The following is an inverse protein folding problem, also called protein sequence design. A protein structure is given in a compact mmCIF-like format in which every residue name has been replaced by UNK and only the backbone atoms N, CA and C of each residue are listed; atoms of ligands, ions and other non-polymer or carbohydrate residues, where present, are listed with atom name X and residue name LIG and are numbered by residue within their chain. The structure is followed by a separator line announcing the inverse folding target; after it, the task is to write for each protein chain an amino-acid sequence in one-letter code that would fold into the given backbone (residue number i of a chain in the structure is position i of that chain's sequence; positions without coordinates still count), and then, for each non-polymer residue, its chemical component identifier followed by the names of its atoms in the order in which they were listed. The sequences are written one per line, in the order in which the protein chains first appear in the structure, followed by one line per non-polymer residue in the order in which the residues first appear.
data_IF_562021410031
#
_entry.id   IF_562021410031
#
_cell.length_a   1.000
_cell.length_b   1.000
_cell.length_c   1.000
_cell.angle_alpha   90.00
_cell.angle_beta   90.00
_cell.angle_gamma   90.00
#
_symmetry.space_group_name_H-M   'P 1'
#
loop_
_entity.id
_entity.type
_entity.pdbx_description
1 polymer ?
#
# COMPACT_ATOMS: atom_id res chain seq x y z
N UNK A 1 17.35 8.05 15.70
CA UNK A 1 15.75 8.82 16.58
C UNK A 1 14.99 8.75 15.35
N UNK A 2 15.13 9.09 14.04
CA UNK A 2 13.46 9.10 12.78
C UNK A 2 13.30 7.62 13.07
N UNK A 3 14.06 6.68 12.69
CA UNK A 3 13.45 5.55 12.49
C UNK A 3 12.98 5.00 13.62
N UNK A 4 13.08 5.04 14.81
CA UNK A 4 12.77 4.93 15.79
C UNK A 4 11.39 5.42 16.38
N UNK A 5 10.88 6.50 15.64
CA UNK A 5 9.71 7.37 15.72
C UNK A 5 8.74 6.79 14.89
N UNK A 6 9.36 6.45 13.89
CA UNK A 6 8.41 6.09 12.73
C UNK A 6 7.92 4.73 12.92
N UNK A 7 8.64 4.06 13.66
CA UNK A 7 8.61 2.43 14.24
C UNK A 7 7.80 2.23 14.93
N UNK A 8 8.23 3.30 16.56
CA UNK A 8 6.83 3.45 17.56
C UNK A 8 5.47 3.81 16.74
N UNK A 9 5.55 5.12 15.86
CA UNK A 9 4.10 5.23 15.18
C UNK A 9 3.50 4.32 14.37
N UNK A 10 4.14 3.28 13.67
CA UNK A 10 3.65 2.64 12.95
C UNK A 10 3.19 1.48 13.70
N UNK A 11 3.86 1.46 15.22
CA UNK A 11 3.41 0.01 15.99
C UNK A 11 1.81 0.56 16.51
N UNK A 12 1.91 1.82 17.20
CA UNK A 12 0.85 2.10 18.45
C UNK A 12 -0.29 3.43 17.81
N UNK A 13 0.04 4.06 16.95
CA UNK A 13 -0.80 5.11 16.59
C UNK A 13 -1.63 4.49 15.82
N UNK A 14 -2.97 5.17 16.05
CA UNK A 14 -4.06 5.15 15.17
C UNK A 14 -3.81 5.86 13.65
N UNK A 15 -4.59 5.43 13.06
CA UNK A 15 -4.79 5.84 11.80
C UNK A 15 -4.39 4.63 10.20
N UNK A 16 -4.76 5.44 9.23
CA UNK A 16 -4.39 4.11 8.29
C UNK A 16 -3.12 4.68 7.23
N UNK A 17 -2.58 3.43 6.22
CA UNK A 17 -1.88 3.78 5.17
C UNK A 17 -2.71 4.42 3.74
N UNK A 18 -2.03 5.91 3.41
CA UNK A 18 -2.77 6.22 1.96
C UNK A 18 -1.71 5.53 1.06
N UNK A 19 -2.59 4.38 0.42
CA UNK A 19 -1.53 4.16 -1.25
C UNK A 19 -1.69 5.12 -1.98
N UNK A 20 -0.77 5.83 -2.54
CA UNK A 20 -0.49 6.84 -3.67
C UNK A 20 0.37 6.42 -4.92
N UNK A 21 0.68 4.40 -4.54
CA UNK A 21 1.19 4.06 -5.56
C UNK A 21 1.47 3.18 -7.21
N UNK A 22 -0.09 3.96 -7.28
CA UNK A 22 -0.76 3.93 -8.95
C UNK A 22 0.64 3.73 -9.76
N UNK A 23 1.16 3.08 -10.79
CA UNK A 23 2.04 2.50 -11.52
C UNK A 23 1.39 1.67 -12.96
N UNK A 24 2.61 2.26 -14.16
CA UNK A 24 2.41 1.47 -15.18
C UNK A 24 0.67 1.24 -15.56
N UNK A 25 -0.04 0.20 -15.29
CA UNK A 25 -1.69 -0.23 -16.04
C UNK A 25 -2.21 0.11 -15.79
N UNK A 26 -1.98 0.47 -13.85
CA UNK A 26 -3.16 0.85 -13.05
C UNK A 26 -2.56 2.76 -13.26
N UNK A 27 -2.21 3.21 -13.84
CA UNK A 27 -2.11 5.24 -13.89
C UNK A 27 -3.15 5.54 -14.61
N UNK A 28 -3.27 5.19 -16.08
CA UNK A 28 -4.39 5.52 -16.74
C UNK A 28 -6.25 5.43 -16.01
N UNK A 29 -6.37 4.22 -15.22
CA UNK A 29 -7.20 4.16 -14.52
C UNK A 29 -7.71 4.59 -13.35
N UNK A 30 -6.74 5.34 -12.72
CA UNK A 30 -6.49 6.44 -11.64
C UNK A 30 -6.85 7.35 -12.19
N UNK A 31 -6.29 8.25 -13.09
CA UNK A 31 -6.39 9.30 -13.88
C UNK A 31 -7.89 9.29 -14.33
N UNK A 32 -8.57 8.75 -15.43
CA UNK A 32 -9.56 8.28 -15.60
C UNK A 32 -10.96 8.82 -14.48
N UNK A 33 -10.63 7.95 -13.04
CA UNK A 33 -11.48 8.19 -11.97
C UNK A 33 -11.13 9.85 -11.78
N UNK A 34 -9.69 10.02 -11.89
CA UNK A 34 -9.56 11.93 -11.63
C UNK A 34 -10.57 12.42 -12.72
N UNK A 35 -11.20 12.13 -13.67
CA UNK A 35 -12.02 12.91 -14.96
C UNK A 35 -10.29 13.52 -15.40
N UNK A 36 -9.68 12.66 -16.05
CA UNK A 36 -8.34 12.71 -16.75
C UNK A 36 -7.64 11.94 -17.91
N UNK A 37 -8.82 12.30 -18.88
CA UNK A 37 -8.77 10.85 -19.68
C UNK A 37 -7.49 11.43 -20.52
N UNK A 38 -7.22 10.70 -21.56
CA UNK A 38 -6.04 10.39 -22.81
C UNK A 38 -5.45 11.70 -23.25
N UNK A 39 -6.72 12.34 -23.39
CA UNK A 39 -6.36 14.35 -23.90
C UNK A 39 -5.57 15.12 -23.60
N UNK A 40 -5.58 14.78 -21.99
CA UNK A 40 -5.07 15.16 -21.14
C UNK A 40 -3.24 14.84 -20.98
N UNK A 41 -3.10 13.98 -21.99
CA UNK A 41 -1.27 13.62 -22.23
C UNK A 41 -1.17 13.21 -23.45
N UNK A 42 0.04 12.91 -24.16
CA UNK A 42 0.05 12.61 -25.37
C UNK A 42 1.24 11.09 -25.07
N UNK A 43 2.20 10.99 -24.01
CA UNK A 43 2.99 10.35 -24.08
C UNK A 43 2.77 10.19 -21.82
N UNK A 44 3.99 9.12 -22.11
CA UNK A 44 3.82 8.41 -20.43
C UNK A 44 4.68 9.63 -19.42
N UNK A 45 5.60 10.51 -20.34
CA UNK A 45 5.82 11.43 -19.35
C UNK A 45 4.75 12.27 -19.00
N UNK A 46 3.87 12.85 -20.02
CA UNK A 46 3.12 13.78 -19.89
C UNK A 46 1.60 13.17 -18.66
N UNK A 47 1.79 11.97 -18.76
CA UNK A 47 0.72 11.30 -18.21
C UNK A 47 2.01 10.92 -16.59
N UNK A 48 2.50 10.61 -16.54
CA UNK A 48 3.02 10.81 -14.80
C UNK A 48 3.10 11.81 -14.46
N UNK A 49 3.20 13.12 -15.28
CA UNK A 49 2.84 14.23 -14.88
C UNK A 49 1.76 14.66 -13.93
N UNK A 50 1.00 14.37 -15.05
CA UNK A 50 -0.94 14.59 -14.40
C UNK A 50 -1.04 13.80 -13.27
N UNK A 51 -0.28 12.53 -13.08
CA UNK A 51 -0.93 11.56 -11.82
C UNK A 51 -0.06 12.48 -10.36
N UNK A 52 1.18 12.76 -11.15
CA UNK A 52 1.86 13.99 -9.78
C UNK A 52 1.23 15.30 -9.55
N UNK A 53 0.30 15.43 -10.17
CA UNK A 53 -0.14 16.63 -9.76
C UNK A 53 -1.31 16.75 -9.13
N UNK A 54 -1.84 14.99 -9.85
CA UNK A 54 -3.18 14.67 -8.54
C UNK A 54 -2.95 14.13 -7.37
N UNK A 55 -2.00 13.72 -6.70
CA UNK A 55 -1.08 13.10 -6.12
C UNK A 55 -0.54 14.12 -5.02
N UNK A 56 0.17 15.49 -5.84
CA UNK A 56 0.16 16.84 -4.87
C UNK A 56 -0.47 17.27 -4.18
N UNK A 57 -2.08 17.72 -5.26
CA UNK A 57 -3.34 18.00 -4.68
C UNK A 57 -4.09 17.45 -3.36
N UNK A 58 -3.65 16.03 -3.11
CA UNK A 58 -3.83 14.92 -2.07
C UNK A 58 -3.35 15.26 -1.07
N UNK A 59 -1.78 15.37 -1.17
CA UNK A 59 -0.94 15.59 -0.29
C UNK A 59 -0.93 17.31 0.51
N UNK A 60 -0.99 18.10 0.03
CA UNK A 60 -1.11 19.63 -0.08
C UNK A 60 -2.42 19.82 0.56
N UNK A 61 -3.28 18.97 0.61
CA UNK A 61 -4.66 19.33 1.05
C UNK A 61 -4.87 19.25 2.71
N UNK A 62 -5.31 20.39 3.37
CA UNK A 62 -5.18 20.74 4.91
C UNK A 62 -5.40 19.28 5.56
N UNK A 63 -6.23 18.07 4.96
CA UNK A 63 -6.97 17.02 5.06
C UNK A 63 -5.94 15.99 5.92
N UNK A 64 -4.95 15.92 4.68
CA UNK A 64 -3.71 14.73 4.10
C UNK A 64 -2.78 14.94 5.33
N UNK A 65 -3.03 14.46 7.04
CA UNK A 65 -2.15 14.95 7.85
C UNK A 65 -1.95 13.91 8.78
N UNK A 66 -1.15 13.59 10.01
CA UNK A 66 -0.77 13.20 10.36
C UNK A 66 -1.54 12.38 11.77
N UNK A 67 -3.00 12.93 11.95
CA UNK A 67 -4.07 13.06 12.69
C UNK A 67 -4.43 11.55 12.46
N UNK A 68 -4.77 11.32 11.23
CA UNK A 68 -6.17 10.36 10.29
C UNK A 68 -5.12 9.40 9.38
N UNK A 69 -3.33 9.59 9.32
CA UNK A 69 -2.66 9.11 8.17
C UNK A 69 -1.08 9.06 8.77
N UNK A 70 -1.00 7.51 9.21
CA UNK A 70 0.33 7.05 9.77
C UNK A 70 1.00 6.98 8.58
N UNK A 71 0.79 6.75 7.43
CA UNK A 71 2.10 6.53 6.24
C UNK A 71 1.44 6.92 4.91
N UNK A 72 2.21 7.12 4.36
CA UNK A 72 2.11 6.69 2.71
C UNK A 72 2.43 5.92 1.76
N UNK A 73 2.24 5.50 0.74
CA UNK A 73 2.53 4.09 0.09
C UNK A 73 3.41 5.43 -1.53
N UNK A 74 4.43 6.28 -1.48
CA UNK A 74 4.77 6.36 -3.28
C UNK A 74 5.04 5.29 -3.96
N UNK A 75 4.97 5.87 -5.11
CA UNK A 75 5.94 5.20 -6.09
C UNK A 75 6.87 5.95 -6.61
N UNK A 76 7.97 5.63 -7.12
CA UNK A 76 9.49 6.15 -7.39
C UNK A 76 9.04 7.60 -7.80
N UNK A 77 8.73 7.94 -9.59
CA UNK A 77 8.53 9.16 -9.50
C UNK A 77 8.18 9.97 -9.19
N UNK A 78 7.26 9.95 -7.92
CA UNK A 78 6.69 10.62 -6.90
C UNK A 78 7.42 10.89 -5.72
N UNK A 79 8.35 9.89 -5.61
CA UNK A 79 9.22 9.93 -4.36
C UNK A 79 10.71 11.32 -5.07
N UNK A 80 10.90 10.82 -6.24
CA UNK A 80 12.28 11.26 -7.17
C UNK A 80 11.93 13.05 -7.13
N UNK A 81 10.53 13.36 -6.95
CA UNK A 81 10.08 15.23 -6.96
C UNK A 81 9.59 15.30 -5.90
N UNK A 82 9.48 17.05 -5.65
CA UNK A 82 9.46 17.81 -4.66
C UNK A 82 7.90 17.87 -3.87
N UNK A 83 7.91 18.36 -3.24
CA UNK A 83 6.47 18.84 -2.57
C UNK A 83 6.64 19.65 -1.64
N UNK A 84 6.26 21.19 -2.03
CA UNK A 84 6.24 22.44 -1.38
C UNK A 84 8.13 22.67 -1.08
N UNK A 85 8.64 22.53 -1.83
CA UNK A 85 10.21 22.75 -2.39
C UNK A 85 10.90 21.65 -1.46
N UNK A 86 10.44 20.48 -1.34
CA UNK A 86 11.15 19.44 -0.09
C UNK A 86 10.96 18.37 -1.13
N UNK A 87 12.02 17.01 -1.17
CA UNK A 87 11.90 16.30 -1.38
C UNK A 87 10.53 15.30 -0.98
N UNK A 88 9.37 14.57 -1.72
CA UNK A 88 8.62 14.19 -1.06
C UNK A 88 8.41 13.31 -0.06
N UNK A 89 9.29 12.77 0.22
CA UNK A 89 9.48 11.67 1.66
C UNK A 89 9.71 12.26 2.79
N UNK A 90 10.68 13.75 2.49
CA UNK A 90 11.01 14.27 3.62
C UNK A 90 9.92 15.14 4.32
N UNK A 91 9.01 15.54 3.11
CA UNK A 91 7.88 16.58 2.88
C UNK A 91 6.86 15.93 4.37
N UNK A 92 6.74 14.53 3.66
CA UNK A 92 5.82 13.39 4.27
C UNK A 92 6.13 13.80 6.01
N UNK A 93 7.59 12.99 6.11
CA UNK A 93 8.15 12.94 7.39
C UNK A 93 8.14 14.21 7.99
N UNK A 94 9.11 15.32 7.87
CA UNK A 94 9.62 16.45 8.28
C UNK A 94 8.27 17.50 8.87
N UNK A 95 7.28 17.44 7.95
CA UNK A 95 6.15 18.61 7.84
C UNK A 95 5.06 18.08 8.38
N UNK A 96 4.78 16.86 7.61
CA UNK A 96 2.93 16.01 8.25
C UNK A 96 3.49 14.89 9.22
N UNK A 97 4.58 14.33 9.67
CA UNK A 97 4.58 13.19 10.21
C UNK A 97 3.92 12.09 9.92
N UNK A 98 4.00 12.05 8.47
CA UNK A 98 3.66 10.64 8.22
C UNK A 98 4.47 9.72 7.34
N UNK A 99 4.92 8.32 7.66
CA UNK A 99 5.70 7.22 7.16
C UNK A 99 5.72 7.52 5.95
N UNK A 100 6.86 7.66 5.05
CA UNK A 100 7.00 7.38 3.64
C UNK A 100 7.31 5.87 3.33
N UNK A 101 6.63 5.46 2.82
CA UNK A 101 6.98 3.95 2.02
C UNK A 101 6.98 3.88 0.41
N UNK A 102 7.83 3.14 -0.04
CA UNK A 102 7.99 2.74 -1.68
C UNK A 102 7.64 1.60 -2.30
N UNK A 103 6.94 1.93 -3.54
CA UNK A 103 6.85 0.45 -3.99
C UNK A 103 8.16 0.36 -5.01
N UNK A 104 8.61 -0.69 -4.99
CA UNK A 104 9.64 -1.58 -5.37
C UNK A 104 9.51 -2.46 -6.65
N UNK A 105 8.30 -3.11 -6.76
CA UNK A 105 7.98 -4.13 -8.00
C UNK A 105 7.85 -3.68 -9.13
N UNK A 106 8.54 -4.40 -9.87
CA UNK A 106 8.61 -3.75 -11.09
C UNK A 106 7.46 -4.28 -11.98
N UNK A 107 6.19 -4.64 -11.82
CA UNK A 107 5.04 -4.97 -12.54
C UNK A 107 4.81 -6.92 -11.82
N UNK A 108 3.92 -7.30 -12.85
CA UNK A 108 3.77 -8.82 -12.64
C UNK A 108 4.16 -9.79 -13.50
N UNK A 109 4.67 -11.01 -13.62
CA UNK A 109 4.57 -11.97 -14.56
C UNK A 109 3.37 -12.40 -15.07
N UNK A 110 3.20 -13.05 -16.14
CA UNK A 110 2.14 -13.74 -17.12
C UNK A 110 1.70 -14.83 -15.72
N UNK A 111 0.40 -14.72 -15.96
CA UNK A 111 -0.76 -15.49 -15.23
C UNK A 111 0.22 -17.27 -15.28
N UNK A 112 0.47 -17.96 -14.12
CA UNK A 112 0.64 -19.55 -13.90
C UNK A 112 0.46 -19.79 -12.43
N UNK A 113 -0.13 -21.40 -12.73
CA UNK A 113 -0.31 -21.85 -11.19
C UNK A 113 -1.78 -20.89 -10.76
N UNK A 114 -2.49 -19.80 -11.27
CA UNK A 114 -3.74 -19.40 -10.64
C UNK A 114 -3.02 -17.77 -10.22
N UNK A 115 -2.00 -17.67 -10.30
CA UNK A 115 -1.41 -16.27 -9.51
C UNK A 115 -0.46 -15.57 -10.26
N UNK A 116 0.01 -14.15 -10.17
CA UNK A 116 0.75 -13.42 -10.32
C UNK A 116 2.05 -13.46 -9.73
N UNK A 117 3.36 -13.77 -10.46
CA UNK A 117 4.62 -13.67 -9.09
C UNK A 117 4.97 -12.13 -9.81
N UNK A 118 5.72 -11.62 -8.94
CA UNK A 118 6.30 -10.28 -9.14
C UNK A 118 7.57 -10.51 -10.56
N UNK A 119 7.95 -9.84 -11.37
CA UNK A 119 8.73 -9.70 -12.13
C UNK A 119 10.21 -9.43 -11.37
N UNK A 120 11.20 -9.25 -11.80
CA UNK A 120 12.60 -9.51 -11.47
C UNK A 120 12.89 -8.29 -11.21
N UNK A 121 13.11 -7.64 -10.11
CA UNK A 121 13.64 -6.39 -9.53
C UNK A 121 14.93 -6.30 -10.02
N UNK A 122 15.50 -5.50 -11.10
CA UNK A 122 17.04 -5.31 -11.28
C UNK A 122 17.04 -4.76 -10.57
N UNK A 123 18.60 -4.46 -10.15
CA UNK A 123 19.50 -3.81 -9.49
C UNK A 123 18.60 -3.51 -7.81
N UNK A 124 18.39 -4.35 -7.44
CA UNK A 124 17.55 -4.31 -6.20
C UNK A 124 18.10 -3.29 -5.17
N UNK A 125 19.11 -3.83 -5.02
CA UNK A 125 20.36 -3.23 -3.97
C UNK A 125 20.28 -1.72 -4.31
N UNK A 126 20.45 -1.31 -5.40
CA UNK A 126 20.37 0.11 -5.24
C UNK A 126 19.61 0.83 -5.40
N UNK A 127 18.17 0.65 -5.64
CA UNK A 127 16.92 0.59 -5.60
C UNK A 127 16.74 0.64 -3.63
N UNK A 128 17.43 0.08 -3.19
CA UNK A 128 17.06 0.43 -1.70
C UNK A 128 17.71 1.35 -1.26
N UNK A 129 18.97 1.44 -2.00
CA UNK A 129 19.61 2.47 -1.73
C UNK A 129 19.20 3.66 -1.75
N UNK A 130 19.01 4.00 -2.38
CA UNK A 130 18.29 4.83 -3.05
C UNK A 130 17.11 5.41 -2.45
N UNK A 131 16.31 4.83 -1.87
CA UNK A 131 15.27 4.37 -0.90
C UNK A 131 15.51 5.15 0.35
N UNK A 132 16.41 4.67 0.76
CA UNK A 132 17.33 4.94 2.30
C UNK A 132 17.67 6.40 2.39
N UNK A 133 18.57 7.04 1.65
CA UNK A 133 18.89 8.16 1.02
C UNK A 133 18.08 9.32 1.18
N UNK A 134 16.81 8.90 0.26
CA UNK A 134 15.72 10.07 0.27
C UNK A 134 14.81 9.77 1.31
N UNK A 135 15.01 9.03 2.46
CA UNK A 135 14.42 8.67 4.20
C UNK A 135 13.21 8.17 4.04
N UNK A 136 12.97 7.11 3.16
CA UNK A 136 12.21 6.24 2.59
C UNK A 136 11.98 5.58 4.24
N UNK A 137 11.64 4.92 5.24
CA UNK A 137 11.30 3.85 6.20
C UNK A 137 10.92 2.53 5.72
N UNK A 138 10.64 2.40 4.24
CA UNK A 138 9.80 0.98 4.26
C UNK A 138 9.56 0.66 2.84
N UNK A 139 9.02 -0.30 1.94
CA UNK A 139 8.93 -0.87 0.74
C UNK A 139 7.22 -1.24 0.98
N UNK A 140 7.24 -1.28 -0.73
CA UNK A 140 5.71 -2.16 -0.81
C UNK A 140 5.80 -2.73 -2.25
N UNK A 141 5.65 -4.21 -2.39
CA UNK A 141 5.23 -4.97 -3.09
C UNK A 141 4.46 -5.78 -3.11
N UNK A 142 3.43 -6.23 -4.71
CA UNK A 142 2.46 -6.30 -5.06
C UNK A 142 2.29 -7.81 -5.92
N UNK A 143 1.82 -9.43 -5.53
CA UNK A 143 1.62 -9.97 -6.54
C UNK A 143 -0.10 -10.40 -5.88
N UNK A 144 -0.41 -11.27 -7.48
CA UNK A 144 -2.11 -11.30 -7.37
C UNK A 144 -2.05 -12.77 -7.26
N UNK A 145 -3.42 -13.16 -6.30
CA UNK A 145 -3.80 -14.62 -6.43
C UNK A 145 -5.05 -14.67 -6.92
N UNK A 146 -5.28 -15.50 -8.38
CA UNK A 146 -6.88 -15.59 -8.94
C UNK A 146 -6.94 -17.10 -8.62
N UNK A 147 -6.66 -17.55 -7.75
CA UNK A 147 -7.17 -19.29 -7.59
C UNK A 147 -7.02 -19.26 -6.42
N UNK A 148 -7.51 -20.51 -5.64
CA UNK A 148 -7.12 -21.65 -4.02
C UNK A 148 -6.18 -22.20 -4.55
N UNK A 149 -5.03 -21.62 -5.30
CA UNK A 149 -3.82 -23.04 -5.79
C UNK A 149 -2.69 -23.18 -4.56
N UNK A 150 -2.72 -23.71 -4.22
CA UNK A 150 -1.58 -24.45 -3.29
C UNK A 150 -0.31 -24.07 -3.86
N UNK A 151 0.24 -24.45 -4.58
CA UNK A 151 1.67 -24.32 -5.26
C UNK A 151 1.37 -22.32 -5.71
N UNK A 152 0.86 -22.30 -5.92
CA UNK A 152 0.95 -20.62 -6.53
C UNK A 152 0.81 -19.94 -5.39
N UNK A 153 0.14 -19.88 -5.07
CA UNK A 153 0.08 -19.09 -3.25
C UNK A 153 1.27 -19.25 -2.02
N UNK A 154 2.12 -20.66 -2.37
CA UNK A 154 3.34 -20.58 -1.39
C UNK A 154 4.32 -20.40 -2.17
N UNK A 155 4.53 -20.38 -3.78
CA UNK A 155 5.30 -19.35 -4.92
C UNK A 155 5.24 -18.28 -4.07
N UNK A 156 4.18 -17.48 -4.26
CA UNK A 156 3.74 -15.77 -4.19
C UNK A 156 4.36 -15.49 -2.73
N UNK A 157 4.60 -16.38 -1.63
CA UNK A 157 4.60 -15.87 -0.39
C UNK A 157 6.04 -16.41 -0.56
N UNK A 158 6.48 -17.07 -1.06
CA UNK A 158 7.98 -17.40 -0.81
C UNK A 158 8.95 -16.23 -1.36
N UNK A 159 8.84 -16.08 -2.89
CA UNK A 159 9.36 -14.77 -3.83
C UNK A 159 9.46 -14.12 -2.65
N UNK A 160 7.55 -13.38 -1.59
CA UNK A 160 7.83 -11.69 -1.14
C UNK A 160 8.52 -12.07 0.10
N UNK A 161 8.81 -13.09 0.64
CA UNK A 161 9.62 -13.23 1.82
C UNK A 161 11.41 -13.71 1.71
N UNK A 162 11.07 -13.46 0.62
CA UNK A 162 12.97 -13.86 0.11
C UNK A 162 13.10 -12.23 -0.48
N UNK A 163 12.59 -12.18 -0.67
CA UNK A 163 12.56 -10.37 -1.03
C UNK A 163 12.92 -9.57 0.44
N UNK A 164 11.90 -9.51 1.32
CA UNK A 164 11.36 -9.04 2.47
C UNK A 164 12.85 -9.04 3.30
N UNK A 165 13.64 -10.10 3.09
CA UNK A 165 14.77 -10.13 4.06
C UNK A 165 16.11 -9.48 3.56
N UNK A 166 15.65 -9.18 2.24
CA UNK A 166 16.67 -8.16 1.37
C UNK A 166 16.36 -7.13 2.12
N UNK A 167 15.73 -6.74 1.58
CA UNK A 167 14.48 -5.38 2.28
C UNK A 167 15.44 -5.00 3.53
N UNK A 168 15.36 -5.80 4.78
CA UNK A 168 15.53 -5.78 5.59
C UNK A 168 16.92 -5.10 6.09
N UNK A 169 17.77 -6.62 5.42
CA UNK A 169 19.37 -5.53 5.52
C UNK A 169 19.60 -4.26 5.39
N UNK A 170 18.98 -3.69 4.35
CA UNK A 170 18.92 -2.22 4.34
C UNK A 170 18.42 -0.87 5.32
N UNK A 171 17.66 -1.70 6.45
CA UNK A 171 16.94 -1.25 7.48
C UNK A 171 15.70 -0.79 7.23
N UNK A 172 15.17 -1.31 5.81
CA UNK A 172 14.05 -0.81 5.09
C UNK A 172 13.04 -1.88 6.08
N UNK A 173 11.33 -1.56 6.57
CA UNK A 173 10.31 -2.37 6.57
C UNK A 173 9.51 -2.62 5.20
N UNK A 174 9.19 -4.16 5.10
CA UNK A 174 8.77 -4.26 3.93
C UNK A 174 7.44 -4.96 3.70
N UNK A 175 6.61 -4.20 3.07
CA UNK A 175 4.65 -4.31 3.09
C UNK A 175 4.75 -5.34 2.06
N UNK A 176 4.09 -6.40 2.83
CA UNK A 176 4.20 -7.63 1.54
C UNK A 176 2.88 -7.69 1.46
N UNK A 177 2.56 -7.70 -0.03
CA UNK A 177 1.00 -7.75 -0.94
C UNK A 177 0.92 -8.60 -1.62
N UNK A 178 0.39 -9.83 -1.13
CA UNK A 178 0.18 -11.03 -1.70
C UNK A 178 -1.63 -10.92 -1.65
N UNK A 179 -1.68 -10.07 -2.74
CA UNK A 179 -3.45 -9.77 -2.68
C UNK A 179 -4.61 -10.65 -3.68
N UNK A 180 -5.04 -11.19 -2.83
CA UNK A 180 -6.26 -12.37 -3.20
C UNK A 180 -7.27 -11.64 -3.88
N UNK A 181 -7.48 -11.98 -5.35
CA UNK A 181 -8.71 -11.71 -5.74
C UNK A 181 -10.16 -11.73 -5.62
N UNK A 182 -10.72 -10.19 -5.53
CA UNK A 182 -11.62 -10.38 -4.64
C UNK A 182 -12.88 -11.33 -5.10
N UNK A 183 -12.91 -11.23 -6.94
CA UNK A 183 -13.95 -11.76 -7.52
C UNK A 183 -14.18 -13.43 -7.35
N UNK A 184 -12.52 -14.03 -7.39
CA UNK A 184 -12.59 -15.20 -7.36
C UNK A 184 -13.31 -15.91 -6.52
N UNK A 185 -14.29 -17.08 -6.91
CA UNK A 185 -14.81 -18.08 -6.79
C UNK A 185 -14.92 -18.89 -5.01
N UNK A 186 -13.43 -18.90 -4.94
CA UNK A 186 -12.87 -19.58 -4.14
C UNK A 186 -11.84 -18.98 -3.34
N UNK A 187 -12.47 -17.59 -3.14
CA UNK A 187 -11.33 -16.64 -2.18
C UNK A 187 -11.13 -16.85 -0.27
N UNK A 188 -12.51 -17.82 -0.16
CA UNK A 188 -12.21 -18.35 1.24
C UNK A 188 -11.05 -19.05 1.17
N UNK A 189 -11.18 -20.39 0.28
CA UNK A 189 -9.89 -21.47 0.56
C UNK A 189 -8.85 -20.63 0.32
N UNK A 190 -8.12 -19.63 -0.68
CA UNK A 190 -7.61 -19.04 -1.11
C UNK A 190 -7.03 -18.45 0.26
N UNK A 191 -7.63 -17.66 0.94
CA UNK A 191 -7.43 -17.00 1.73
C UNK A 191 -6.92 -17.96 3.17
N UNK A 192 -7.42 -18.97 3.41
CA UNK A 192 -6.93 -20.25 4.45
C UNK A 192 -5.65 -20.83 4.02
N UNK A 193 -5.15 -20.87 2.77
CA UNK A 193 -3.48 -21.13 2.11
C UNK A 193 -2.73 -20.46 2.34
N UNK A 194 -3.47 -19.07 2.06
CA UNK A 194 -2.20 -17.57 2.44
C UNK A 194 -1.58 -17.46 3.51
N UNK A 195 -2.55 -17.76 4.73
CA UNK A 195 -2.17 -17.34 6.08
C UNK A 195 -1.73 -18.71 6.79
N UNK A 196 -1.90 -19.77 6.22
CA UNK A 196 -0.64 -21.35 6.63
C UNK A 196 0.56 -20.90 5.85
N UNK A 197 0.30 -20.38 4.61
CA UNK A 197 1.85 -20.22 4.06
C UNK A 197 2.87 -19.02 4.65
N UNK A 198 1.84 -17.80 4.56
CA UNK A 198 2.37 -16.62 5.73
C UNK A 198 3.18 -16.80 7.36
N UNK A 199 1.96 -17.76 7.88
CA UNK A 199 2.53 -18.42 8.71
C UNK A 199 4.11 -18.81 8.98
N UNK A 200 3.95 -20.08 8.31
CA UNK A 200 5.50 -21.05 8.15
C UNK A 200 6.49 -19.92 7.70
N UNK A 201 5.93 -19.22 6.94
CA UNK A 201 7.47 -18.27 6.56
C UNK A 201 7.92 -17.51 7.37
N UNK A 202 6.82 -16.75 8.35
CA UNK A 202 7.23 -16.15 9.40
C UNK A 202 7.32 -17.00 10.41
N UNK A 203 7.41 -18.16 10.93
CA UNK A 203 8.03 -19.24 11.73
C UNK A 203 9.82 -19.06 11.28
N UNK A 204 10.38 -18.88 9.96
CA UNK A 204 11.48 -19.30 9.74
C UNK A 204 12.12 -17.79 9.57
N UNK A 205 11.29 -16.79 9.59
CA UNK A 205 12.17 -15.20 9.93
C UNK A 205 12.99 -15.14 10.86
N UNK A 206 13.73 -14.20 10.70
CA UNK A 206 14.73 -14.04 11.49
C UNK A 206 13.89 -12.84 12.58
N UNK A 207 14.17 -13.24 13.96
CA UNK A 207 13.55 -12.05 15.00
C UNK A 207 13.51 -10.99 14.61
N UNK A 208 14.88 -10.32 14.51
CA UNK A 208 15.12 -9.22 14.08
C UNK A 208 14.31 -8.83 13.02
N UNK A 209 14.06 -9.03 12.07
CA UNK A 209 13.39 -8.93 10.78
C UNK A 209 11.99 -8.49 11.17
N UNK A 210 11.57 -7.68 10.66
CA UNK A 210 10.06 -7.18 10.95
C UNK A 210 9.21 -6.73 9.30
N UNK A 211 8.18 -7.55 9.09
CA UNK A 211 7.14 -6.76 8.15
C UNK A 211 5.61 -6.32 8.54
N UNK A 212 5.29 -5.58 7.21
CA UNK A 212 4.02 -5.41 7.51
C UNK A 212 3.01 -6.12 6.36
N UNK A 213 2.21 -6.61 6.65
CA UNK A 213 1.22 -7.64 5.59
C UNK A 213 -0.08 -6.82 5.06
N UNK A 214 -0.25 -6.55 4.01
CA UNK A 214 -1.18 -6.14 3.04
C UNK A 214 -1.71 -7.02 2.64
N UNK A 215 -2.99 -7.43 2.71
CA UNK A 215 -3.86 -8.05 2.25
C UNK A 215 -5.32 -7.55 1.86
N UNK A 216 -5.78 -8.65 1.23
CA UNK A 216 -7.33 -8.59 0.96
C UNK A 216 -7.93 -8.41 2.14
N UNK A 217 -8.95 -7.66 1.95
CA UNK A 217 -10.08 -7.88 3.08
C UNK A 217 -11.00 -9.04 3.26
N UNK A 218 -10.92 -9.71 4.59
CA UNK A 218 -11.25 -10.93 4.46
C UNK A 218 -12.71 -11.52 3.98
N UNK A 219 -13.51 -12.48 3.50
CA UNK A 219 -14.41 -13.17 3.55
C UNK A 219 -15.16 -13.60 5.19
N UNK A 220 -13.80 -14.49 5.97
CA UNK A 220 -14.14 -14.13 7.59
C UNK A 220 -14.16 -13.20 8.48
N UNK A 221 -14.42 -12.27 8.54
CA UNK A 221 -14.53 -11.25 9.98
C UNK A 221 -13.25 -12.10 10.89
N UNK A 222 -12.29 -11.29 11.15
CA UNK A 222 -10.91 -11.10 11.96
C UNK A 222 -10.37 -12.57 11.46
N UNK A 223 -9.92 -12.75 10.62
CA UNK A 223 -9.68 -14.15 9.81
C UNK A 223 -8.29 -14.21 9.70
N UNK A 224 -7.39 -12.66 9.84
CA UNK A 224 -6.07 -13.02 10.06
C UNK A 224 -5.57 -11.92 11.30
N UNK A 225 -6.28 -12.94 12.21
CA UNK A 225 -6.22 -11.87 13.83
C UNK A 225 -4.99 -12.91 14.03
N UNK A 226 -4.56 -14.24 13.86
CA UNK A 226 -3.50 -15.44 13.99
C UNK A 226 -1.88 -14.11 13.35
N UNK A 227 -2.26 -13.61 12.83
CA UNK A 227 -0.66 -13.12 11.96
C UNK A 227 -0.76 -11.41 12.64
N UNK A 228 -1.66 -10.62 13.04
CA UNK A 228 -1.17 -9.79 14.17
C UNK A 228 -0.79 -10.00 15.44
N UNK A 229 -1.03 -11.13 15.74
CA UNK A 229 -0.03 -11.62 17.13
C UNK A 229 1.23 -12.04 17.10
N UNK A 230 1.66 -12.42 15.69
CA UNK A 230 2.90 -12.86 15.20
C UNK A 230 4.25 -11.69 15.95
N UNK A 231 5.23 -11.90 16.44
CA UNK A 231 6.52 -11.30 17.09
C UNK A 231 7.05 -10.64 16.07
N UNK A 232 6.96 -10.69 14.65
CA UNK A 232 7.15 -9.81 13.15
C UNK A 232 6.67 -9.21 12.72
N UNK A 233 5.41 -9.39 13.15
CA UNK A 233 4.12 -8.40 11.80
C UNK A 233 3.96 -7.42 12.85
N UNK A 234 4.70 -6.02 12.48
CA UNK A 234 4.45 -4.66 12.67
C UNK A 234 2.73 -4.45 12.94
N UNK A 235 2.24 -4.25 11.33
CA UNK A 235 0.93 -4.31 11.69
C UNK A 235 0.05 -5.15 10.31
N UNK A 236 -1.11 -5.50 10.22
CA UNK A 236 -1.66 -6.22 9.37
C UNK A 236 -2.83 -5.21 8.74
N UNK A 237 -2.99 -4.70 7.27
CA UNK A 237 -3.32 -3.33 6.40
C UNK A 237 -3.84 -4.32 5.59
N UNK A 238 -5.44 -3.65 5.54
CA UNK A 238 -6.42 -3.69 4.63
C UNK A 238 -6.21 -2.89 2.96
N UNK A 239 -6.13 -4.27 2.10
CA UNK A 239 -6.10 -3.48 0.80
C UNK A 239 -7.73 -3.02 0.05
N UNK A 240 -8.31 -2.22 -0.46
CA UNK A 240 -9.63 -2.70 -1.20
C UNK A 240 -10.38 -3.56 -2.18
N UNK A 241 -8.87 -3.88 -2.64
CA UNK A 241 -9.64 -4.63 -3.81
C UNK A 241 -9.93 -4.94 -5.20
N UNK A 242 -10.97 -3.53 -4.99
CA UNK A 242 -11.87 -3.38 -6.00
C UNK A 242 -13.07 -2.84 -5.45
N UNK A 243 -13.68 -2.96 -4.23
CA UNK A 243 -14.54 -2.53 -3.06
C UNK A 243 -14.61 -1.20 -3.68
N UNK A 244 -15.86 -0.98 -3.46
CA UNK A 244 -15.84 0.67 -3.28
C UNK A 244 -15.57 1.15 -1.63
N UNK A 245 -15.45 2.42 -1.65
CA UNK A 245 -15.49 2.92 -0.33
C UNK A 245 -16.10 2.47 1.01
N UNK A 246 -17.62 2.32 0.46
CA UNK A 246 -18.46 1.78 1.44
C UNK A 246 -18.55 0.47 1.93
N UNK A 247 -18.12 -0.23 1.21
CA UNK A 247 -18.36 -1.70 0.95
C UNK A 247 -16.47 -1.94 1.78
N UNK A 248 -15.65 -1.66 1.25
CA UNK A 248 -14.69 -1.42 1.72
C UNK A 248 -14.43 -1.05 3.55
N UNK A 249 -14.91 -0.15 3.90
CA UNK A 249 -14.95 0.37 5.64
C UNK A 249 -15.97 -0.20 6.19
N UNK A 250 -17.77 -1.00 5.33
CA UNK A 250 -18.05 -2.56 6.23
C UNK A 250 -17.19 -3.69 6.44
N UNK A 251 -16.13 -3.68 5.37
CA UNK A 251 -15.50 -5.27 5.74
C UNK A 251 -14.37 -4.77 6.30
N UNK A 252 -13.82 -3.60 6.76
CA UNK A 252 -12.71 -3.33 7.71
C UNK A 252 -13.18 -3.16 9.01
N UNK A 253 -14.36 -2.49 9.06
CA UNK A 253 -15.57 -2.35 10.59
C UNK A 253 -15.50 -3.78 11.30
N UNK A 254 -15.21 -5.29 10.63
CA UNK A 254 -15.54 -5.99 11.01
C UNK A 254 -14.15 -6.92 11.28
N UNK A 255 -13.11 -6.20 11.15
CA UNK A 255 -11.51 -6.77 11.34
C UNK A 255 -11.12 -6.12 12.20
N UNK A 256 -10.98 -6.39 13.76
CA UNK A 256 -10.42 -5.64 14.74
C UNK A 256 -8.95 -5.62 14.78
N UNK A 257 -8.51 -4.56 14.42
CA UNK A 257 -6.43 -4.12 14.47
C UNK A 257 -6.06 -4.39 13.55
N UNK A 258 -6.92 -4.58 12.23
CA UNK A 258 -6.71 -4.38 10.40
C UNK A 258 -7.21 -2.55 10.58
N UNK A 259 -6.22 -1.96 10.13
CA UNK A 259 -5.75 -0.72 9.33
C UNK A 259 -5.96 -0.67 8.15
N UNK A 260 -6.93 0.17 7.73
CA UNK A 260 -6.90 0.28 5.88
C UNK A 260 -5.42 0.61 5.21
N UNK A 261 -4.80 -0.25 3.89
CA UNK A 261 -3.80 1.11 2.97
C UNK A 261 -4.70 1.16 1.36
N UNK A 262 -5.81 1.76 1.70
CA UNK A 262 -6.61 1.71 0.63
C UNK A 262 -6.01 2.94 -0.92
N UNK A 263 -6.26 2.74 -1.80
CA UNK A 263 -5.89 3.66 -2.81
C UNK A 263 -7.17 3.90 -3.40
N UNK A 264 -7.82 3.08 -4.65
CA UNK A 264 -9.39 3.76 -5.20
C UNK A 264 -10.20 4.36 -4.02
N UNK A 265 -10.57 3.38 -2.86
CA UNK A 265 -11.67 4.03 -2.18
C UNK A 265 -10.81 5.06 -1.46
N UNK A 266 -9.62 5.77 -1.49
CA UNK A 266 -9.59 7.02 -0.60
C UNK A 266 -9.49 8.12 -1.74
N UNK A 267 -9.32 7.80 -2.87
CA UNK A 267 -9.41 8.46 -3.82
C UNK A 267 -10.87 9.12 -4.67
N UNK A 268 -11.69 7.80 -4.03
CA UNK A 268 -13.12 8.14 -4.95
C UNK A 268 -14.20 9.16 -4.60
N UNK A 269 -14.53 9.78 -5.53
CA UNK A 269 -15.07 11.53 -5.83
C UNK A 269 -14.27 12.15 -6.33
N UNK A 270 -13.21 12.18 -6.32
CA UNK A 270 -12.11 13.18 -6.77
C UNK A 270 -11.96 13.47 -8.03
N UNK A 271 -12.33 14.70 -8.37
CA UNK A 271 -11.64 15.22 -9.89
C UNK A 271 -10.98 16.36 -10.12
N UNK A 272 -10.27 16.47 -10.77
CA UNK A 272 -9.42 17.78 -11.49
C UNK A 272 -10.52 18.74 -11.73
N UNK A 273 -11.63 18.62 -12.37
CA UNK A 273 -12.55 19.67 -12.05
C UNK A 273 -12.87 20.71 -10.77
N UNK A 274 -13.23 20.05 -9.96
CA UNK A 274 -13.57 20.61 -8.59
C UNK A 274 -12.60 21.77 -8.13
N UNK A 275 -12.73 22.68 -8.05
CA UNK A 275 -12.66 23.91 -6.92
C UNK A 275 -11.70 23.12 -5.58
N UNK A 276 -11.05 24.13 -4.97
CA UNK A 276 -10.20 23.36 -3.92
C UNK A 276 -10.99 23.14 -2.35
N UNK A 277 -12.14 23.96 -2.43
CA UNK A 277 -13.31 23.67 -1.11
C UNK A 277 -14.12 22.68 -1.62
N UNK A 278 -14.86 22.02 -2.67
CA UNK A 278 -14.88 20.91 -3.03
C UNK A 278 -14.25 19.71 -2.87
N UNK A 279 -12.93 19.78 -3.66
CA UNK A 279 -11.71 18.85 -3.15
C UNK A 279 -11.79 18.55 -2.07
N UNK A 280 -11.31 19.52 -0.83
CA UNK A 280 -11.10 18.89 0.26
C UNK A 280 -11.91 18.71 1.36
N UNK A 281 -13.36 19.18 0.73
CA UNK A 281 -14.81 18.58 1.26
C UNK A 281 -14.78 17.04 1.35
N UNK A 282 -14.65 16.76 -0.10
CA UNK A 282 -14.62 15.10 -0.51
C UNK A 282 -13.44 15.01 0.01
N UNK A 283 -11.80 14.71 -0.07
CA UNK A 283 -10.67 14.02 0.60
C UNK A 283 -11.22 13.93 1.94
N UNK A 284 -11.37 15.48 2.63
CA UNK A 284 -11.63 15.02 4.51
C UNK A 284 -12.89 14.20 4.33
N UNK A 285 -14.01 13.75 3.95
CA UNK A 285 -14.84 13.20 4.44
C UNK A 285 -14.35 11.93 4.60
N UNK A 286 -13.52 11.75 2.94
CA UNK A 286 -12.65 10.13 2.92
C UNK A 286 -11.96 9.65 3.51
N UNK A 287 -10.99 10.47 4.41
CA UNK A 287 -10.37 10.09 5.15
C UNK A 287 -10.75 9.89 6.36
N UNK A 288 -11.45 10.61 6.26
CA UNK A 288 -12.39 10.80 7.96
C UNK A 288 -12.93 9.16 8.40
N UNK A 289 -13.94 8.78 7.22
CA UNK A 289 -14.11 7.56 7.07
C UNK A 289 -13.35 6.49 7.37
N UNK A 290 -12.04 6.36 6.73
CA UNK A 290 -11.27 5.45 6.66
C UNK A 290 -10.66 5.54 7.74
N UNK A 291 -10.10 6.28 8.00
CA UNK A 291 -9.87 6.41 9.55
C UNK A 291 -10.49 5.84 10.84
N UNK A 292 -11.61 6.50 10.84
CA UNK A 292 -12.49 5.84 11.61
C UNK A 292 -13.15 4.30 11.29
N UNK A 293 -12.65 3.70 10.54
CA UNK A 293 -13.09 2.35 10.18
C UNK A 293 -11.55 1.36 9.92
N UNK A 294 -10.46 2.45 10.92
CA UNK A 294 -8.83 1.87 10.65
C UNK A 294 -8.92 1.93 12.61
N UNK A 295 -10.10 2.07 13.07
CA UNK A 295 -10.04 2.18 15.23
C UNK A 295 -10.77 0.83 15.72
N UNK A 296 -10.92 -0.02 15.08
CA UNK A 296 -11.73 -1.32 15.48
C UNK A 296 -11.05 -2.51 15.86
#
# INVERSE_FOLDING_TARGET
MAYEEQLDKIINEDGFIAALDQSGGSTPKALLQYDVDHSFYKNDTEMYDQIHSMRERIILSPSFNSKNIIGAILFEMTMNREMNGKKTAKYLWEDLGIIPFLKIDSGLESEANGVHLLKDIKDIDKKLENAVSNGIFGTKMRSVINSASIEGINDVVNQQFKLSHQINKHNLIPIIEPEVTISISDKENAEVILIQSILKNLEKMPKSNKVILKLSLPEIPNFYQPLMKHESVLRVVALSGGYDQTNAIKKLECNNGMIASFSRALTEGLSINQNDEEFNLIINKSINNIAKASKT
#
